data_IF_269723244305
#
_entry.id   IF_269723244305
#
_cell.length_a   1.000
_cell.length_b   1.000
_cell.length_c   1.000
_cell.angle_alpha   90.00
_cell.angle_beta   90.00
_cell.angle_gamma   90.00
#
_symmetry.space_group_name_H-M   'P 1'
#
loop_
_entity.id
_entity.type
_entity.pdbx_description
1 polymer ?
#
# COMPACT_ATOMS: atom_id res chain seq x y z
N UNK A 1 -6.55 -0.26 -0.67
CA UNK A 1 -6.54 -0.82 0.40
C UNK A 1 -8.37 0.23 1.41
N UNK A 2 -8.71 -0.67 2.16
CA UNK A 2 -10.43 0.41 2.72
C UNK A 2 -9.87 0.71 4.31
N UNK A 3 -10.42 1.69 5.00
CA UNK A 3 -10.09 2.54 6.02
C UNK A 3 -11.84 1.85 6.66
N UNK A 4 -11.80 1.39 7.87
CA UNK A 4 -12.66 1.34 8.34
C UNK A 4 -13.38 2.31 9.15
N UNK A 5 -14.73 2.33 9.23
CA UNK A 5 -15.31 3.38 10.21
C UNK A 5 -14.50 4.05 11.34
N UNK A 6 -14.23 2.89 12.37
CA UNK A 6 -13.39 3.02 13.50
C UNK A 6 -12.39 3.97 12.80
N UNK A 7 -11.41 3.55 12.24
CA UNK A 7 -10.46 4.56 12.39
C UNK A 7 -10.87 6.05 12.22
N UNK A 8 -11.93 6.34 11.37
CA UNK A 8 -12.26 8.12 11.38
C UNK A 8 -13.29 8.14 12.35
N UNK A 9 -13.59 7.39 13.21
CA UNK A 9 -14.74 7.25 14.64
C UNK A 9 -13.80 8.71 15.41
N UNK A 10 -14.67 9.60 16.22
CA UNK A 10 -14.21 10.00 17.32
C UNK A 10 -14.24 9.52 18.23
N UNK A 11 -13.10 9.52 18.79
CA UNK A 11 -12.87 9.15 20.17
C UNK A 11 -14.21 9.40 21.17
N UNK A 12 -14.72 8.48 21.96
CA UNK A 12 -16.20 9.11 22.89
C UNK A 12 -15.32 10.50 23.79
N UNK A 13 -16.20 10.92 23.88
CA UNK A 13 -16.71 11.94 24.53
C UNK A 13 -16.03 12.04 26.00
N UNK A 14 -15.83 11.08 26.68
CA UNK A 14 -15.73 10.71 27.81
C UNK A 14 -14.22 10.01 27.79
N UNK A 15 -13.40 9.77 26.92
CA UNK A 15 -11.91 9.60 26.89
C UNK A 15 -11.67 10.61 27.38
N UNK A 16 -10.45 10.61 28.62
CA UNK A 16 -9.72 11.19 29.32
C UNK A 16 -8.14 10.69 29.18
N UNK A 17 -8.15 9.97 28.07
CA UNK A 17 -6.77 9.66 27.50
C UNK A 17 -6.04 10.78 26.52
N UNK A 18 -5.08 11.53 26.67
CA UNK A 18 -4.48 12.72 25.71
C UNK A 18 -3.95 11.74 24.52
N UNK A 19 -3.25 10.56 25.47
CA UNK A 19 -2.75 9.88 23.83
C UNK A 19 -3.06 9.10 23.11
N UNK A 20 -4.45 9.10 23.54
CA UNK A 20 -5.49 8.40 22.39
C UNK A 20 -6.35 9.32 21.44
N UNK A 21 -6.29 10.11 22.23
CA UNK A 21 -6.56 11.79 20.79
C UNK A 21 -5.85 12.66 20.38
N UNK A 22 -4.72 12.48 20.84
CA UNK A 22 -3.65 12.95 20.52
C UNK A 22 -3.07 11.76 18.93
N UNK A 23 -3.22 10.29 19.47
CA UNK A 23 -2.79 9.57 18.27
C UNK A 23 -4.26 9.27 17.19
N UNK A 24 -5.35 9.58 17.75
CA UNK A 24 -6.38 9.87 16.66
C UNK A 24 -6.20 10.87 15.54
N UNK A 25 -5.27 12.12 15.89
CA UNK A 25 -5.01 12.88 15.25
C UNK A 25 -4.07 13.36 14.31
N UNK A 26 -3.14 12.57 14.94
CA UNK A 26 -2.20 12.41 13.93
C UNK A 26 -2.18 11.34 13.29
N UNK A 27 -2.75 10.04 13.05
CA UNK A 27 -3.04 8.91 12.52
C UNK A 27 -4.00 9.44 11.07
N UNK A 28 -5.43 10.67 11.32
CA UNK A 28 -5.92 10.59 9.99
C UNK A 28 -5.04 11.71 9.68
N UNK A 29 -4.42 12.58 9.92
CA UNK A 29 -2.92 13.52 9.18
C UNK A 29 -2.53 12.58 8.75
N UNK A 30 -1.57 11.59 9.07
CA UNK A 30 -0.77 10.94 8.43
C UNK A 30 -1.49 9.92 7.26
N UNK A 31 -2.75 9.56 7.26
CA UNK A 31 -3.50 9.11 6.72
C UNK A 31 -3.70 9.68 5.27
N UNK A 32 -4.00 11.08 5.37
CA UNK A 32 -4.33 12.32 4.87
C UNK A 32 -2.83 12.21 3.86
N UNK A 33 -1.64 12.20 4.73
CA UNK A 33 -0.55 12.46 3.28
C UNK A 33 -0.27 11.19 2.48
N UNK A 34 -0.43 10.26 2.95
CA UNK A 34 -0.55 8.65 2.28
C UNK A 34 -1.67 8.72 1.12
N UNK A 35 -2.51 9.47 1.90
CA UNK A 35 -3.61 9.28 -0.30
C UNK A 35 -3.17 9.88 -1.02
N UNK A 36 -2.27 10.93 -0.78
CA UNK A 36 -1.73 11.91 -2.15
C UNK A 36 -0.51 11.17 -2.79
N UNK A 37 -0.54 10.01 -2.42
CA UNK A 37 0.60 9.40 -3.54
C UNK A 37 -0.06 8.33 -4.25
N UNK A 38 0.46 8.32 -5.55
CA UNK A 38 -0.40 8.20 -6.64
C UNK A 38 -0.37 6.49 -6.65
N UNK A 39 0.74 5.85 -5.76
CA UNK A 39 0.55 4.48 -5.89
C UNK A 39 -0.53 3.83 -5.05
N UNK A 40 -1.05 4.75 -4.00
CA UNK A 40 -2.24 4.13 -3.48
C UNK A 40 -3.38 4.24 -3.52
N UNK A 41 -4.52 3.39 -3.71
CA UNK A 41 -5.81 3.67 -3.42
C UNK A 41 -6.67 3.38 -2.07
N UNK A 42 -7.35 4.19 -1.56
CA UNK A 42 -8.03 3.96 -0.56
C UNK A 42 -9.45 4.07 -0.63
N UNK A 43 -10.29 3.11 -0.48
CA UNK A 43 -11.69 3.05 -0.16
C UNK A 43 -12.23 3.61 0.90
N UNK A 44 -13.43 3.62 1.13
CA UNK A 44 -14.57 3.54 2.55
C UNK A 44 -15.44 2.42 2.52
N UNK A 45 -15.85 2.50 3.18
CA UNK A 45 -17.37 1.27 3.26
C UNK A 45 -18.40 2.12 2.51
N UNK A 46 -19.28 2.10 1.92
CA UNK A 46 -20.64 2.87 1.80
C UNK A 46 -21.38 2.92 2.78
N UNK A 47 -21.57 2.28 3.31
CA UNK A 47 -22.29 1.97 5.03
C UNK A 47 -21.30 2.79 5.75
N UNK A 48 -19.81 3.31 5.60
CA UNK A 48 -19.24 4.44 6.80
C UNK A 48 -20.32 5.53 7.29
N UNK A 49 -20.59 6.41 6.33
CA UNK A 49 -21.48 7.36 7.28
C UNK A 49 -22.81 7.00 7.88
N UNK A 50 -23.76 6.47 7.80
CA UNK A 50 -24.61 5.83 8.28
C UNK A 50 -24.20 5.44 9.62
N UNK A 51 -23.43 4.72 9.79
CA UNK A 51 -23.02 3.80 10.61
C UNK A 51 -22.45 4.84 11.97
N UNK A 52 -21.68 5.94 11.45
CA UNK A 52 -20.82 6.87 12.13
C UNK A 52 -22.32 7.86 12.61
N UNK A 53 -23.34 7.90 11.87
CA UNK A 53 -24.11 8.81 12.30
C UNK A 53 -25.39 8.57 13.72
N UNK A 54 -25.88 6.87 13.03
CA UNK A 54 -26.77 6.09 14.07
C UNK A 54 -26.24 6.10 15.86
N UNK A 55 -24.51 6.03 15.38
CA UNK A 55 -23.61 6.07 16.71
C UNK A 55 -23.57 7.01 17.42
N UNK A 56 -23.65 8.52 16.72
CA UNK A 56 -23.42 10.11 17.45
C UNK A 56 -21.98 10.26 17.24
N UNK A 57 -21.28 9.41 16.32
CA UNK A 57 -19.58 9.95 16.07
C UNK A 57 -19.43 10.60 14.65
N UNK A 58 -20.61 11.04 14.39
CA UNK A 58 -20.01 12.26 13.48
C UNK A 58 -20.28 13.46 13.62
N UNK A 59 -21.05 13.71 15.33
CA UNK A 59 -20.87 14.64 15.63
C UNK A 59 -19.36 15.82 15.67
N UNK A 60 -18.48 15.49 14.67
CA UNK A 60 -16.96 16.05 14.77
C UNK A 60 -16.72 17.06 15.30
N UNK A 61 -17.13 18.29 14.96
CA UNK A 61 -16.88 19.40 15.83
C UNK A 61 -16.54 19.55 17.11
N UNK A 62 -18.69 19.92 17.73
CA UNK A 62 -18.48 19.97 19.00
C UNK A 62 -17.78 18.61 20.06
N UNK A 63 -17.56 17.38 19.70
CA UNK A 63 -16.99 16.66 20.81
C UNK A 63 -15.14 16.77 20.43
N UNK A 64 -14.82 17.04 19.12
CA UNK A 64 -13.29 17.27 19.17
C UNK A 64 -12.73 18.38 19.67
N UNK A 65 -13.82 19.76 19.59
CA UNK A 65 -13.26 20.92 20.55
C UNK A 65 -13.05 20.51 21.95
N UNK A 66 -14.21 19.75 22.47
CA UNK A 66 -14.15 19.56 23.90
C UNK A 66 -13.27 18.78 24.42
N UNK A 67 -12.92 17.49 23.31
CA UNK A 67 -11.63 16.79 23.90
C UNK A 67 -10.31 17.53 23.72
N UNK A 68 -10.03 17.94 22.72
CA UNK A 68 -8.48 19.01 22.49
C UNK A 68 -8.82 19.66 23.46
N UNK A 69 -9.55 20.81 24.10
CA UNK A 69 -9.74 21.49 25.14
C UNK A 69 -8.89 20.97 26.27
N UNK A 70 -9.98 19.62 26.76
CA UNK A 70 -9.64 18.94 28.01
C UNK A 70 -8.39 18.07 27.76
N UNK A 71 -8.20 17.32 26.51
CA UNK A 71 -6.84 16.74 26.63
C UNK A 71 -5.60 17.63 26.59
N UNK A 72 -5.97 19.28 26.48
CA UNK A 72 -4.38 20.02 26.31
C UNK A 72 -3.55 19.60 24.64
N UNK A 73 -4.60 19.01 23.69
CA UNK A 73 -4.17 19.43 22.58
C UNK A 73 -4.32 20.44 21.96
N UNK A 74 -2.70 21.08 21.10
CA UNK A 74 -2.54 21.93 21.08
C UNK A 74 -2.24 22.21 19.44
N UNK A 75 -1.07 20.87 18.77
CA UNK A 75 -0.72 20.26 18.00
C UNK A 75 -1.13 20.64 17.16
N UNK A 76 -3.03 20.04 17.03
CA UNK A 76 -3.57 19.55 16.04
C UNK A 76 -4.43 20.76 16.05
N UNK A 77 -5.33 21.24 14.89
CA UNK A 77 -6.18 22.17 14.95
C UNK A 77 -7.97 20.90 14.51
N UNK A 78 -8.43 21.06 14.90
CA UNK A 78 -9.75 20.47 14.75
C UNK A 78 -10.48 20.61 13.46
N UNK A 79 -10.21 22.10 13.07
CA UNK A 79 -10.44 22.17 11.57
C UNK A 79 -9.80 21.39 10.57
N UNK A 80 -8.74 20.87 11.12
CA UNK A 80 -7.66 20.36 9.79
C UNK A 80 -8.15 18.74 10.15
N UNK A 81 -8.71 17.92 11.37
CA UNK A 81 -8.87 16.60 11.15
C UNK A 81 -10.55 16.55 11.12
N UNK A 82 -11.53 17.84 10.92
CA UNK A 82 -12.77 17.69 10.55
C UNK A 82 -12.73 17.36 8.95
N UNK A 83 -11.84 18.13 8.24
CA UNK A 83 -11.56 17.91 6.69
C UNK A 83 -11.35 16.96 6.23
N UNK A 84 -10.28 16.52 7.08
CA UNK A 84 -9.70 14.84 6.50
C UNK A 84 -10.92 13.95 6.88
N UNK A 85 -11.47 13.65 7.94
CA UNK A 85 -12.64 13.24 7.80
C UNK A 85 -13.31 13.10 7.03
N UNK A 86 -14.37 14.21 7.01
CA UNK A 86 -15.06 14.95 5.59
C UNK A 86 -14.49 14.30 4.14
N UNK A 87 -13.27 14.33 4.10
CA UNK A 87 -12.59 13.81 2.57
C UNK A 87 -12.50 12.57 2.39
N UNK A 88 -12.59 11.33 3.44
CA UNK A 88 -12.48 10.36 3.49
C UNK A 88 -14.26 10.00 3.24
N UNK A 89 -14.99 10.35 3.89
CA UNK A 89 -16.19 10.38 3.58
C UNK A 89 -16.93 10.53 2.04
N UNK A 90 -16.07 11.46 1.47
CA UNK A 90 -16.63 11.97 0.44
C UNK A 90 -16.23 11.00 -1.11
N UNK A 91 -14.89 9.77 -0.56
CA UNK A 91 -14.23 9.52 -1.30
C UNK A 91 -15.43 8.39 -2.15
N UNK A 92 -14.95 8.35 -3.41
CA UNK A 92 -15.39 7.26 -4.50
C UNK A 92 -14.41 6.51 -5.67
N UNK A 93 -14.82 5.93 -5.80
CA UNK A 93 -15.79 4.78 -5.84
C UNK A 93 -16.10 4.23 -4.27
N UNK A 94 -17.08 3.94 -3.79
CA UNK A 94 -16.84 2.75 -2.50
C UNK A 94 -16.47 1.69 -3.03
N UNK A 95 -15.90 1.05 -1.63
CA UNK A 95 -15.38 -0.56 -1.91
C UNK A 95 -15.85 -1.34 -2.29
N UNK A 96 -17.49 -1.55 -2.10
CA UNK A 96 -18.55 -1.96 -2.46
C UNK A 96 -18.83 -2.06 -3.45
N UNK A 97 -18.65 -1.00 -4.81
CA UNK A 97 -18.75 -0.49 -6.17
C UNK A 97 -17.63 -0.62 -7.13
N UNK A 98 -16.48 -1.00 -5.96
CA UNK A 98 -15.16 -1.60 -6.74
C UNK A 98 -15.14 -2.79 -7.12
N UNK A 99 -15.59 -3.56 -5.57
CA UNK A 99 -16.04 -5.43 -5.95
C UNK A 99 -16.89 -5.54 -6.29
N UNK A 100 -17.94 -4.75 -6.76
CA UNK A 100 -19.80 -5.48 -7.67
C UNK A 100 -20.04 -6.21 -6.22
N UNK A 101 -19.68 -5.77 -4.88
CA UNK A 101 -20.82 -6.72 -3.87
C UNK A 101 -21.50 -5.25 -3.55
N UNK A 102 -23.02 -5.08 -3.53
CA UNK A 102 -23.88 -4.41 -2.61
C UNK A 102 -24.09 -4.93 -0.98
N UNK A 103 -24.06 -6.00 -0.64
CA UNK A 103 -24.61 -6.65 0.46
C UNK A 103 -23.88 -7.83 0.88
N UNK A 104 -24.04 -8.46 2.21
CA UNK A 104 -22.88 -9.92 2.36
C UNK A 104 -23.83 -9.85 3.35
N UNK A 105 -24.67 -11.31 3.82
CA UNK A 105 -25.81 -11.41 4.77
C UNK A 105 -24.97 -12.74 4.96
N UNK A 106 -24.28 -12.37 6.16
CA UNK A 106 -24.00 -13.86 7.27
C UNK A 106 -24.00 -14.24 8.71
N UNK A 107 -24.17 -15.63 8.73
CA UNK A 107 -25.02 -15.80 10.71
C UNK A 107 -23.73 -16.86 10.31
N UNK A 108 -23.39 -16.94 11.88
CA UNK A 108 -22.17 -17.50 12.69
C UNK A 108 -20.89 -17.49 12.94
N UNK A 109 -20.63 -16.09 12.81
CA UNK A 109 -19.36 -14.99 12.14
C UNK A 109 -18.44 -15.85 13.37
N UNK A 110 -17.23 -16.10 12.82
CA UNK A 110 -16.53 -16.48 13.86
C UNK A 110 -14.95 -15.43 13.42
N UNK A 111 -14.44 -14.61 14.18
CA UNK A 111 -13.58 -14.27 14.10
C UNK A 111 -11.89 -14.32 14.80
N UNK A 112 -10.83 -14.53 14.59
CA UNK A 112 -9.68 -15.17 15.15
C UNK A 112 -8.46 -14.45 14.86
N UNK A 113 -8.10 -13.23 15.56
CA UNK A 113 -8.57 -13.03 16.66
C UNK A 113 -10.08 -12.13 16.62
N UNK A 114 -10.42 -12.04 17.73
CA UNK A 114 -12.13 -11.43 18.03
C UNK A 114 -11.71 -10.19 17.65
N UNK A 115 -12.02 -9.24 16.52
CA UNK A 115 -11.76 -7.55 16.63
C UNK A 115 -13.04 -6.76 16.92
N UNK A 116 -14.21 -7.71 17.54
CA UNK A 116 -14.86 -6.57 18.39
C UNK A 116 -14.68 -5.74 19.36
N UNK A 117 -13.47 -5.87 20.24
CA UNK A 117 -12.72 -5.43 21.30
C UNK A 117 -12.36 -3.97 20.70
N UNK A 118 -11.59 -4.08 19.10
CA UNK A 118 -10.98 -2.93 18.57
C UNK A 118 -12.23 -1.37 18.32
N UNK A 119 -13.02 -1.59 18.49
CA UNK A 119 -14.50 -0.99 18.11
C UNK A 119 -15.41 -0.80 19.32
N UNK A 120 -15.90 0.57 19.54
CA UNK A 120 -16.29 1.52 20.57
C UNK A 120 -17.71 0.55 20.47
N UNK A 121 -18.49 0.04 19.79
CA UNK A 121 -19.48 -0.22 19.67
C UNK A 121 -20.05 -1.19 18.71
N UNK A 122 -21.38 -1.88 18.91
CA UNK A 122 -21.78 -2.72 18.09
C UNK A 122 -21.83 -2.56 16.92
N UNK A 123 -22.91 -1.72 16.18
CA UNK A 123 -22.44 -1.43 14.93
C UNK A 123 -21.44 -0.67 14.58
N UNK A 124 -20.16 -0.20 15.17
CA UNK A 124 -18.89 0.07 14.33
C UNK A 124 -18.11 -1.78 14.37
N UNK A 125 -18.71 -3.08 15.05
CA UNK A 125 -18.48 -4.20 15.38
C UNK A 125 -19.26 -4.95 14.09
N UNK A 126 -20.16 -4.78 13.98
CA UNK A 126 -21.03 -5.27 12.91
C UNK A 126 -20.42 -4.88 11.32
N UNK A 127 -20.53 -3.59 11.07
CA UNK A 127 -19.63 -3.15 10.04
C UNK A 127 -17.91 -3.43 9.51
N UNK A 128 -17.85 -3.38 10.66
CA UNK A 128 -15.89 -3.99 10.64
C UNK A 128 -16.32 -6.04 10.11
N UNK A 129 -17.21 -6.47 11.21
CA UNK A 129 -17.35 -7.90 10.64
C UNK A 129 -17.69 -7.77 8.94
N UNK A 130 -18.85 -7.17 8.49
CA UNK A 130 -19.13 -7.42 7.46
C UNK A 130 -17.31 -6.59 6.36
N UNK A 131 -16.71 -5.88 6.37
CA UNK A 131 -15.79 -5.82 5.89
C UNK A 131 -14.50 -6.77 5.94
N UNK A 132 -14.74 -7.70 6.86
CA UNK A 132 -13.82 -8.24 7.56
C UNK A 132 -14.37 -9.95 6.37
N UNK A 133 -15.44 -10.03 6.32
CA UNK A 133 -15.97 -11.20 5.47
C UNK A 133 -16.18 -10.75 3.70
N UNK A 134 -16.64 -9.84 3.42
CA UNK A 134 -16.40 -8.89 1.96
C UNK A 134 -15.06 -9.97 1.68
N UNK A 135 -13.74 -8.67 2.40
CA UNK A 135 -12.03 -9.25 2.53
C UNK A 135 -12.07 -10.49 1.89
N UNK A 136 -12.37 -11.55 2.95
CA UNK A 136 -12.07 -13.18 2.85
C UNK A 136 -12.68 -13.29 1.37
N UNK A 137 -13.73 -12.71 1.18
CA UNK A 137 -14.85 -13.67 0.23
C UNK A 137 -13.70 -13.59 -1.12
N UNK A 138 -13.76 -12.07 -1.07
CA UNK A 138 -12.22 -11.34 -2.55
C UNK A 138 -11.04 -12.08 -2.51
N UNK A 139 -10.47 -11.99 -1.26
CA UNK A 139 -9.36 -13.06 -1.14
C UNK A 139 -9.28 -14.48 -1.59
N UNK A 140 -10.65 -15.20 -1.41
CA UNK A 140 -10.46 -16.69 -1.83
C UNK A 140 -11.28 -17.30 -2.88
N UNK A 141 -12.07 -16.16 -3.02
CA UNK A 141 -13.44 -16.44 -3.89
C UNK A 141 -13.45 -16.01 -5.35
N UNK A 142 -12.79 -15.12 -5.55
CA UNK A 142 -12.53 -14.50 -6.87
C UNK A 142 -11.50 -14.52 -7.96
N UNK A 143 -11.62 -14.72 -9.23
CA UNK A 143 -10.77 -14.90 -10.24
C UNK A 143 -10.59 -13.31 -10.94
N UNK A 144 -9.28 -12.90 -10.60
CA UNK A 144 -8.31 -13.40 -10.16
C UNK A 144 -8.55 -13.18 -8.73
N UNK A 145 -7.88 -13.76 -7.61
CA UNK A 145 -7.90 -13.69 -6.28
C UNK A 145 -7.36 -12.25 -5.92
N UNK A 146 -8.02 -11.21 -4.82
CA UNK A 146 -7.68 -10.00 -4.55
C UNK A 146 -6.87 -9.71 -3.68
N UNK A 147 -5.49 -10.29 -3.20
CA UNK A 147 -4.76 -10.40 -2.23
C UNK A 147 -3.56 -9.04 -1.78
N UNK A 148 -3.75 -8.05 -2.86
CA UNK A 148 -3.26 -6.70 -2.55
C UNK A 148 -3.91 -5.67 -2.13
N UNK A 149 -5.02 -5.81 -1.28
CA UNK A 149 -6.13 -5.40 -0.38
C UNK A 149 -5.99 -5.40 1.00
N UNK A 150 -6.25 -4.58 1.91
CA UNK A 150 -6.10 -4.32 3.37
C UNK A 150 -7.13 -3.71 3.67
N UNK A 151 -7.39 -3.79 4.98
CA UNK A 151 -8.54 -3.33 5.86
C UNK A 151 -7.72 -2.72 6.96
N UNK A 152 -7.91 -1.74 7.59
CA UNK A 152 -7.18 -0.56 8.08
C UNK A 152 -8.57 -0.52 9.03
N UNK A 153 -8.26 -0.88 10.32
CA UNK A 153 -8.76 -0.70 11.42
C UNK A 153 -8.05 -0.16 12.90
N UNK A 154 -8.88 0.22 13.58
CA UNK A 154 -8.65 1.61 14.82
C UNK A 154 -7.44 0.28 15.85
N UNK A 155 -6.25 1.41 15.82
CA UNK A 155 -6.10 0.39 17.17
C UNK A 155 -6.18 0.72 18.61
N UNK A 156 -6.97 0.22 19.65
CA UNK A 156 -6.76 0.45 21.10
C UNK A 156 -6.20 -0.57 21.60
N UNK A 157 -5.37 -1.41 21.24
CA UNK A 157 -4.84 -2.54 22.12
C UNK A 157 -3.02 -2.11 21.22
N UNK A 158 -2.12 -2.37 22.31
CA UNK A 158 -0.69 -2.58 21.32
C UNK A 158 -0.46 -4.07 21.30
N UNK A 159 -0.91 -4.35 20.07
CA UNK A 159 -0.41 -5.47 18.97
C UNK A 159 0.25 -5.45 17.79
N UNK A 160 0.97 -6.68 17.22
CA UNK A 160 1.46 -6.35 16.11
C UNK A 160 0.54 -5.48 15.35
N UNK A 161 1.46 -4.38 14.27
CA UNK A 161 0.72 -3.56 13.77
C UNK A 161 0.19 -4.29 12.68
N UNK A 162 0.12 -5.62 12.10
CA UNK A 162 -0.36 -6.44 11.17
C UNK A 162 -1.29 -7.72 11.70
N UNK A 163 -2.66 -7.84 12.03
CA UNK A 163 -3.02 -9.31 12.57
C UNK A 163 -3.57 -10.36 11.00
N UNK A 164 -3.34 -11.54 11.18
CA UNK A 164 -4.27 -12.13 9.98
C UNK A 164 -5.07 -12.70 11.03
N UNK A 165 -6.76 -12.04 10.78
CA UNK A 165 -7.81 -12.74 11.12
C UNK A 165 -8.45 -13.84 10.50
N UNK A 166 -8.34 -15.17 10.85
CA UNK A 166 -9.08 -16.02 10.24
C UNK A 166 -10.86 -15.80 10.36
N UNK A 167 -11.61 -16.27 9.45
CA UNK A 167 -13.01 -15.57 9.30
C UNK A 167 -13.74 -17.24 8.77
N UNK A 168 -14.35 -17.73 9.94
CA UNK A 168 -15.39 -18.09 8.98
C UNK A 168 -16.99 -17.84 9.59
N UNK A 169 -17.76 -18.36 8.35
CA UNK A 169 -19.22 -18.07 8.38
C UNK A 169 -20.06 -18.59 7.56
N UNK A 170 -21.24 -18.36 8.01
CA UNK A 170 -22.18 -19.31 7.14
C UNK A 170 -22.77 -17.73 5.68
N UNK A 171 -22.94 -18.03 4.32
CA UNK A 171 -23.07 -17.07 3.34
C UNK A 171 -24.64 -17.64 3.54
N UNK A 172 -25.19 -16.38 3.47
CA UNK A 172 -27.03 -16.85 3.30
C UNK A 172 -27.20 -16.31 1.88
N UNK A 173 -26.63 -14.66 1.72
CA UNK A 173 -26.76 -13.91 0.46
C UNK A 173 -25.61 -13.24 0.57
N UNK A 174 -25.41 -13.12 -1.14
CA UNK A 174 -24.61 -11.80 -1.17
C UNK A 174 -25.07 -11.34 -2.35
N UNK A 175 -25.02 -10.04 -2.59
CA UNK A 175 -26.08 -9.43 -3.85
C UNK A 175 -24.98 -8.70 -4.77
N UNK A 176 -24.80 -9.02 -5.79
CA UNK A 176 -23.73 -8.68 -6.76
C UNK A 176 -24.50 -6.96 -6.82
N UNK A 177 -23.81 -6.03 -7.18
CA UNK A 177 -23.60 -4.91 -7.49
C UNK A 177 -23.45 -5.06 -9.16
N UNK A 178 -23.30 -6.07 -9.97
CA UNK A 178 -22.46 -6.27 -11.35
C UNK A 178 -23.16 -7.80 -11.75
N UNK A 179 -23.32 -7.94 -12.78
CA UNK A 179 -23.32 -9.17 -13.78
C UNK A 179 -22.06 -10.08 -13.48
N UNK A 180 -22.43 -10.87 -13.10
CA UNK A 180 -21.42 -11.49 -14.02
C UNK A 180 -20.42 -12.25 -12.54
N UNK A 181 -20.60 -11.70 -11.40
CA UNK A 181 -19.70 -11.98 -10.11
C UNK A 181 -20.11 -13.69 -10.01
N UNK A 182 -19.13 -14.39 -9.62
CA UNK A 182 -19.36 -15.73 -9.14
C UNK A 182 -20.30 -16.29 -8.19
N UNK A 183 -20.16 -17.46 -7.83
CA UNK A 183 -21.02 -17.79 -6.95
C UNK A 183 -20.51 -18.05 -6.04
N UNK A 184 -20.78 -17.28 -4.61
CA UNK A 184 -20.10 -17.21 -3.66
C UNK A 184 -20.30 -18.66 -2.44
N UNK A 185 -19.57 -18.59 -1.38
CA UNK A 185 -19.39 -20.28 -1.26
C UNK A 185 -20.59 -19.70 0.02
N UNK A 186 -21.53 -20.77 0.36
CA UNK A 186 -22.35 -20.86 1.38
C UNK A 186 -22.06 -21.13 2.39
N UNK A 187 -20.73 -21.52 2.90
CA UNK A 187 -19.57 -21.88 3.67
C UNK A 187 -17.99 -21.04 3.70
N UNK A 188 -18.00 -19.79 4.48
CA UNK A 188 -16.62 -19.05 4.13
C UNK A 188 -15.69 -19.91 5.38
N UNK A 189 -14.30 -20.24 5.19
CA UNK A 189 -13.40 -19.86 5.63
C UNK A 189 -12.35 -19.69 5.24
N UNK A 190 -11.88 -18.67 5.10
CA UNK A 190 -10.54 -17.75 5.00
C UNK A 190 -10.01 -16.45 6.19
N UNK A 191 -9.01 -16.33 5.17
CA UNK A 191 -8.32 -15.12 6.17
C UNK A 191 -8.16 -13.81 5.19
N UNK A 192 -8.02 -12.76 6.20
CA UNK A 192 -8.11 -11.60 5.53
C UNK A 192 -6.90 -10.96 6.69
N UNK A 193 -5.60 -9.97 5.93
CA UNK A 193 -4.72 -9.24 6.78
C UNK A 193 -5.36 -7.65 6.92
N UNK A 194 -5.38 -7.82 7.88
CA UNK A 194 -5.73 -6.49 8.27
C UNK A 194 -4.75 -5.38 9.66
N UNK A 195 -4.86 -4.40 9.11
CA UNK A 195 -3.72 -3.35 9.69
C UNK A 195 -4.07 -2.67 10.87
N UNK A 196 -3.72 -2.67 11.65
CA UNK A 196 -4.10 -1.88 12.77
C UNK A 196 -3.79 -0.65 13.38
N UNK A 197 -4.29 0.21 13.53
CA UNK A 197 -3.72 2.20 13.41
C UNK A 197 -2.48 1.99 13.16
N UNK A 198 -2.00 1.75 11.85
CA UNK A 198 -0.70 1.87 11.73
C UNK A 198 -0.18 3.42 11.62
N UNK A 199 0.72 3.45 11.71
CA UNK A 199 1.90 4.30 11.50
C UNK A 199 1.78 4.74 9.56
N UNK A 200 2.12 5.54 8.78
CA UNK A 200 2.62 5.45 7.53
C UNK A 200 3.88 4.53 7.25
N UNK A 201 5.28 4.52 8.37
CA UNK A 201 6.16 3.56 8.74
C UNK A 201 5.84 2.26 8.55
N UNK A 202 4.46 1.62 9.76
CA UNK A 202 4.20 0.79 9.83
C UNK A 202 3.70 0.09 8.42
N UNK A 203 2.88 0.95 8.04
CA UNK A 203 2.18 0.78 6.42
C UNK A 203 3.25 0.08 5.77
N UNK A 204 4.13 0.81 5.33
CA UNK A 204 5.32 0.72 3.97
C UNK A 204 6.00 -0.78 4.43
N UNK A 205 6.76 -0.73 5.98
CA UNK A 205 7.21 -2.24 6.39
C UNK A 205 6.44 -3.63 6.05
N UNK A 206 5.09 -3.23 5.97
CA UNK A 206 3.87 -4.49 5.45
C UNK A 206 4.47 -4.79 4.07
N UNK A 207 3.85 -3.66 2.98
CA UNK A 207 3.90 -4.10 1.82
C UNK A 207 4.73 -4.46 1.19
N UNK A 208 4.57 -6.18 0.73
CA UNK A 208 5.34 -6.90 0.13
C UNK A 208 5.44 -6.13 -1.46
N UNK A 209 6.37 -5.49 -1.66
CA UNK A 209 7.30 -4.80 -3.05
C UNK A 209 7.42 -5.86 -3.70
N UNK A 210 8.22 -7.20 -3.13
CA UNK A 210 8.21 -8.41 -4.16
C UNK A 210 7.11 -9.48 -4.50
N UNK A 211 5.79 -9.24 -3.93
CA UNK A 211 4.98 -9.92 -4.49
C UNK A 211 4.11 -9.35 -4.98
N UNK A 212 4.23 -7.77 -4.92
CA UNK A 212 3.95 -6.69 -5.83
C UNK A 212 4.33 -6.93 -7.50
N UNK A 213 5.65 -7.07 -7.19
CA UNK A 213 6.23 -7.38 -8.60
C UNK A 213 6.28 -8.45 -9.45
N UNK A 214 5.79 -9.51 -9.02
CA UNK A 214 5.73 -10.83 -9.29
C UNK A 214 4.48 -11.47 -9.53
N UNK A 215 3.24 -10.33 -9.23
CA UNK A 215 2.18 -9.95 -9.77
C UNK A 215 1.63 -10.04 -11.45
N UNK A 216 0.62 -10.60 -11.71
CA UNK A 216 0.35 -10.70 -13.59
C UNK A 216 -0.36 -9.37 -13.54
N UNK A 217 -0.11 -8.37 -12.64
CA UNK A 217 -1.33 -7.16 -12.45
C UNK A 217 -1.14 -6.76 -13.58
N UNK A 218 -1.77 -5.12 -13.65
CA UNK A 218 -1.72 -4.22 -14.59
C UNK A 218 -0.46 -3.09 -14.68
N UNK A 219 -0.91 -2.27 -16.20
CA UNK A 219 0.23 -1.31 -15.69
C UNK A 219 0.17 -0.60 -14.44
N UNK A 220 1.70 0.37 -14.44
CA UNK A 220 1.89 0.59 -13.19
C UNK A 220 2.41 -0.25 -11.87
N UNK A 221 1.46 -1.36 -11.62
CA UNK A 221 2.41 -2.34 -10.51
C UNK A 221 3.67 -2.27 -10.02
N UNK A 222 4.52 -2.37 -11.26
CA UNK A 222 5.94 -1.75 -11.01
C UNK A 222 6.25 -0.51 -10.38
N UNK A 223 5.77 -0.02 -10.99
CA UNK A 223 6.19 1.15 -10.17
C UNK A 223 5.95 1.37 -8.83
N UNK A 224 4.79 1.09 -8.33
CA UNK A 224 4.40 1.12 -6.95
C UNK A 224 5.61 -0.15 -6.28
N UNK A 225 5.80 -1.09 -7.14
CA UNK A 225 6.77 -2.10 -6.27
C UNK A 225 8.01 -1.59 -5.97
N UNK A 226 8.72 -0.50 -6.69
CA UNK A 226 10.40 0.04 -6.88
C UNK A 226 9.57 1.27 -5.76
N UNK A 227 8.50 2.14 -5.41
CA UNK A 227 8.43 3.50 -5.26
C UNK A 227 8.21 2.76 -3.13
N UNK A 228 7.17 1.44 -3.04
CA UNK A 228 7.62 0.50 -2.10
C UNK A 228 8.83 0.80 -1.46
N UNK A 229 9.58 -0.28 -2.30
CA UNK A 229 10.99 -0.60 -2.10
C UNK A 229 12.14 0.28 -1.48
N UNK A 230 11.75 1.59 -2.20
CA UNK A 230 12.32 3.34 -1.88
C UNK A 230 12.17 3.96 -0.72
N UNK A 231 10.72 3.49 -0.11
CA UNK A 231 10.43 3.69 1.11
C UNK A 231 11.03 3.17 1.94
N UNK A 232 11.25 1.67 2.10
CA UNK A 232 11.44 0.60 3.11
C UNK A 232 12.78 1.12 2.64
N UNK A 233 13.61 1.37 1.91
CA UNK A 233 14.81 1.63 1.68
C UNK A 233 15.20 2.82 2.74
N UNK A 234 14.64 3.85 2.58
CA UNK A 234 14.40 5.32 3.57
C UNK A 234 14.22 5.36 5.10
N UNK A 235 13.28 4.22 5.22
CA UNK A 235 13.05 3.85 6.54
C UNK A 235 14.31 2.91 7.04
N UNK A 236 14.62 2.19 6.43
CA UNK A 236 16.38 1.45 6.82
C UNK A 236 17.31 3.22 7.15
N UNK A 237 17.31 3.96 6.37
CA UNK A 237 18.22 4.85 6.42
C UNK A 237 17.71 5.58 7.47
N UNK A 238 16.92 5.73 7.94
CA UNK A 238 16.13 6.24 9.15
C UNK A 238 15.69 5.85 10.74
N UNK A 239 16.06 4.36 10.89
CA UNK A 239 16.11 3.12 11.32
C UNK A 239 16.75 3.61 12.86
N UNK A 240 17.66 4.70 12.96
CA UNK A 240 18.19 4.69 14.48
C UNK A 240 17.19 6.06 14.79
N UNK A 241 16.35 6.73 14.38
CA UNK A 241 15.25 7.21 14.74
C UNK A 241 14.25 6.45 15.64
N UNK A 242 13.64 7.17 16.88
CA UNK A 242 12.65 6.75 17.58
C UNK A 242 11.17 6.54 16.51
N UNK A 243 10.78 7.55 16.24
CA UNK A 243 9.66 7.98 15.69
C UNK A 243 10.47 8.41 14.10
N UNK A 244 9.11 7.88 13.21
CA UNK A 244 9.82 8.27 11.96
C UNK A 244 8.58 8.98 11.27
N UNK A 245 8.79 10.23 11.13
CA UNK A 245 7.60 11.37 10.16
C UNK A 245 8.00 10.93 8.83
N UNK A 246 6.52 10.84 8.20
CA UNK A 246 6.56 10.53 6.77
C UNK A 246 7.10 12.02 5.92
N UNK A 247 7.37 13.16 6.31
CA UNK A 247 8.17 13.94 5.63
C UNK A 247 9.41 13.88 5.78
N UNK A 248 10.00 13.53 6.72
CA UNK A 248 11.44 12.62 6.96
C UNK A 248 11.57 12.22 6.13
N UNK A 249 10.96 10.59 5.55
CA UNK A 249 10.73 9.56 4.40
C UNK A 249 11.16 10.54 3.34
N UNK A 250 10.07 11.72 3.28
CA UNK A 250 10.16 11.99 1.66
C UNK A 250 11.66 13.07 1.32
N UNK A 251 11.71 13.55 2.49
CA UNK A 251 13.11 14.30 2.39
C UNK A 251 14.46 13.42 2.37
N UNK A 252 14.15 12.32 2.77
CA UNK A 252 15.21 11.03 2.86
C UNK A 252 14.73 10.54 0.92
N UNK A 253 13.59 10.15 0.35
CA UNK A 253 13.46 9.55 -0.58
C UNK A 253 14.02 10.72 -1.99
N UNK A 254 13.88 12.52 -1.68
CA UNK A 254 14.70 13.08 -2.74
C UNK A 254 15.66 12.72 -3.04
N UNK A 255 16.61 12.09 -1.76
CA UNK A 255 18.16 11.92 -2.32
C UNK A 255 18.72 10.91 -3.36
N UNK A 256 17.23 9.78 -3.74
CA UNK A 256 17.29 9.31 -4.86
C UNK A 256 17.28 9.69 -6.39
N UNK A 257 17.80 8.95 -7.12
CA UNK A 257 18.36 9.27 -8.50
C UNK A 257 16.35 9.06 -8.96
N UNK A 258 15.78 10.24 -9.49
CA UNK A 258 14.67 10.35 -10.69
C UNK A 258 14.96 9.23 -11.57
N UNK A 259 13.87 8.55 -12.19
CA UNK A 259 14.00 7.36 -12.40
C UNK A 259 12.46 7.41 -13.54
N UNK A 260 12.73 7.28 -14.71
CA UNK A 260 11.51 6.57 -15.65
C UNK A 260 11.84 5.50 -16.48
N UNK A 261 10.75 4.47 -16.78
CA UNK A 261 11.00 3.53 -17.60
C UNK A 261 10.69 3.78 -19.02
N UNK A 262 11.64 2.74 -20.03
CA UNK A 262 11.69 2.57 -21.28
C UNK A 262 10.18 2.42 -21.90
N UNK A 263 9.75 2.62 -23.17
CA UNK A 263 8.59 2.16 -23.38
C UNK A 263 8.79 0.54 -23.23
N UNK A 264 9.79 -0.32 -23.31
CA UNK A 264 10.26 -1.66 -24.03
C UNK A 264 10.14 -1.96 -22.52
N UNK A 265 10.59 -1.77 -21.18
CA UNK A 265 10.91 -2.15 -19.72
C UNK A 265 10.47 -3.14 -19.48
N UNK A 266 8.64 -2.54 -19.32
CA UNK A 266 8.03 -3.98 -18.44
C UNK A 266 7.38 -5.01 -19.50
N UNK A 267 7.75 -4.81 -20.39
CA UNK A 267 7.67 -6.02 -21.76
C UNK A 267 8.54 -6.94 -21.45
N UNK A 268 9.91 -6.40 -21.49
CA UNK A 268 11.17 -7.45 -21.10
C UNK A 268 11.35 -8.38 -19.78
N UNK A 269 10.79 -7.31 -18.66
CA UNK A 269 10.48 -7.50 -17.21
C UNK A 269 9.49 -8.80 -17.23
N UNK A 270 8.52 -8.59 -18.00
CA UNK A 270 7.60 -9.76 -17.60
C UNK A 270 7.68 -10.95 -18.60
N UNK A 271 8.49 -10.95 -19.77
CA UNK A 271 9.21 -12.14 -20.44
C UNK A 271 10.47 -12.93 -19.67
N UNK A 272 11.67 -11.86 -19.32
CA UNK A 272 12.46 -12.60 -18.39
C UNK A 272 11.97 -13.37 -17.33
N UNK A 273 11.53 -12.52 -16.28
CA UNK A 273 11.10 -12.86 -15.22
C UNK A 273 9.73 -13.79 -14.78
N UNK A 274 9.33 -14.05 -15.84
CA UNK A 274 7.99 -15.48 -15.93
C UNK A 274 8.43 -16.34 -15.27
N UNK A 275 7.72 -17.12 -14.40
CA UNK A 275 8.14 -17.88 -13.61
C UNK A 275 9.50 -17.63 -13.03
N UNK A 276 9.92 -16.37 -12.35
CA UNK A 276 11.46 -16.53 -12.25
C UNK A 276 11.09 -15.46 -11.15
N UNK A 277 10.41 -16.05 -9.94
CA UNK A 277 10.64 -14.85 -8.84
C UNK A 277 12.03 -14.76 -8.58
N UNK A 278 12.73 -15.44 -8.02
CA UNK A 278 14.21 -14.96 -8.15
C UNK A 278 14.52 -13.90 -8.68
N UNK A 279 14.60 -14.37 -10.10
CA UNK A 279 15.15 -13.20 -10.85
C UNK A 279 14.37 -11.85 -10.87
N UNK A 280 13.09 -11.63 -10.60
CA UNK A 280 12.30 -10.60 -10.01
C UNK A 280 13.13 -9.75 -8.46
N UNK A 281 13.23 -10.42 -8.00
CA UNK A 281 13.70 -10.06 -6.46
C UNK A 281 15.23 -9.20 -6.95
N UNK A 282 15.99 -10.07 -7.58
CA UNK A 282 16.97 -9.46 -8.00
C UNK A 282 17.09 -8.05 -8.58
N UNK A 283 16.11 -8.33 -9.40
CA UNK A 283 15.78 -6.70 -10.80
C UNK A 283 15.34 -5.90 -9.48
N UNK A 284 14.58 -5.90 -8.56
CA UNK A 284 13.99 -4.82 -7.84
C UNK A 284 15.44 -4.18 -6.99
N UNK A 285 16.05 -5.60 -6.28
CA UNK A 285 17.39 -4.94 -5.68
C UNK A 285 18.23 -4.06 -6.47
N UNK A 286 18.58 -4.40 -7.85
CA UNK A 286 19.38 -4.24 -8.82
C UNK A 286 19.14 -2.13 -9.24
N UNK A 287 17.89 -2.51 -9.44
CA UNK A 287 17.29 -1.41 -9.20
C UNK A 287 17.19 -0.22 -8.59
N UNK A 288 16.74 -0.76 -7.17
CA UNK A 288 17.35 0.45 -6.09
C UNK A 288 18.87 0.79 -5.88
N UNK A 289 19.76 -0.53 -5.85
CA UNK A 289 21.07 0.12 -5.84
C UNK A 289 21.50 0.92 -6.87
N UNK A 290 21.24 0.96 -7.87
CA UNK A 290 21.10 2.15 -8.86
C UNK A 290 20.82 3.07 -8.82
N UNK A 291 19.76 3.62 -8.27
CA UNK A 291 19.13 4.11 -7.81
C UNK A 291 19.84 5.33 -6.92
N UNK A 292 20.49 4.69 -5.82
CA UNK A 292 21.36 4.79 -4.57
C UNK A 292 22.87 4.82 -5.31
N UNK A 293 23.19 4.40 -6.56
CA UNK A 293 24.48 4.49 -6.78
C UNK A 293 25.65 3.78 -5.84
N UNK A 294 25.07 2.49 -5.45
CA UNK A 294 26.11 1.35 -4.71
C UNK A 294 25.83 0.32 -5.89
N UNK A 295 26.68 -0.30 -4.97
CA UNK A 295 27.36 -1.78 -5.68
C UNK A 295 28.14 -1.45 -6.92
N UNK A 296 29.20 -0.50 -7.04
CA UNK A 296 29.56 -0.47 -8.39
C UNK A 296 30.61 -1.19 -9.31
N UNK A 297 30.52 -2.63 -8.24
CA UNK A 297 31.66 -3.56 -8.92
C UNK A 297 30.76 -4.29 -9.99
N UNK A 298 29.23 -3.79 -10.38
CA UNK A 298 28.44 -5.07 -10.98
C UNK A 298 27.61 -4.35 -12.25
N UNK A 299 28.25 -3.41 -12.17
CA UNK A 299 28.17 -2.17 -13.06
C UNK A 299 28.91 -1.60 -13.99
N UNK A 300 29.02 -1.87 -15.14
CA UNK A 300 29.49 -1.64 -16.59
C UNK A 300 29.13 -1.32 -17.81
N UNK A 301 29.93 -0.56 -18.46
CA UNK A 301 29.67 0.07 -19.62
C UNK A 301 28.57 -0.57 -20.72
N UNK A 302 27.29 -0.66 -21.27
CA UNK A 302 26.57 -1.41 -22.34
C UNK A 302 27.67 -0.91 -23.39
N UNK A 303 28.40 -1.84 -24.13
CA UNK A 303 29.30 -1.21 -25.32
C UNK A 303 28.42 -1.25 -26.63
N UNK A 304 29.14 -0.85 -27.29
CA UNK A 304 28.13 -0.74 -28.91
C UNK A 304 28.09 -2.17 -29.50
N UNK A 305 29.48 -3.08 -28.96
CA UNK A 305 29.54 -4.66 -29.67
C UNK A 305 30.11 -5.23 -28.49
N UNK A 306 30.48 -6.78 -28.71
CA UNK A 306 30.84 -7.99 -28.07
C UNK A 306 32.33 -7.35 -27.90
N UNK A 307 33.14 -6.56 -28.07
CA UNK A 307 34.40 -6.17 -27.79
C UNK A 307 34.97 -5.73 -26.42
N UNK A 308 35.93 -6.09 -26.39
CA UNK A 308 37.10 -5.45 -25.17
C UNK A 308 36.59 -3.73 -25.16
N UNK A 309 37.27 -3.63 -26.52
CA UNK A 309 37.60 -2.27 -26.65
C UNK A 309 36.50 -1.20 -27.57
N UNK A 310 35.37 -1.81 -27.60
CA UNK A 310 34.11 -1.24 -28.21
C UNK A 310 33.58 -0.41 -27.52
N UNK A 311 33.36 1.19 -28.08
CA UNK A 311 32.74 2.40 -27.07
C UNK A 311 31.58 2.00 -26.13
N UNK A 312 31.76 2.39 -25.20
CA UNK A 312 30.36 2.31 -24.53
C UNK A 312 29.18 3.03 -25.43
N UNK A 313 27.38 3.09 -25.69
CA UNK A 313 26.62 3.09 -26.19
C UNK A 313 26.47 4.75 -25.64
N UNK A 314 25.92 5.62 -26.48
CA UNK A 314 25.04 6.93 -26.12
C UNK A 314 23.76 7.15 -27.18
N UNK A 315 23.24 7.73 -26.36
CA UNK A 315 22.25 8.42 -27.07
C UNK A 315 22.00 9.98 -26.83
N UNK A 316 22.14 10.52 -27.54
CA UNK A 316 22.47 12.23 -27.04
C UNK A 316 24.09 12.44 -26.09
N UNK A 317 23.38 12.69 -24.95
CA UNK A 317 24.30 13.34 -24.03
C UNK A 317 23.98 11.88 -22.82
N UNK A 318 22.65 11.01 -23.34
CA UNK A 318 22.85 9.75 -22.61
C UNK A 318 23.59 8.55 -22.49
N UNK A 319 24.25 7.81 -21.56
CA UNK A 319 25.01 7.20 -21.71
C UNK A 319 24.31 5.84 -20.96
N UNK A 320 24.73 4.40 -21.87
CA UNK A 320 24.07 2.95 -21.45
C UNK A 320 24.99 2.54 -20.64
N UNK A 321 24.30 2.11 -19.43
CA UNK A 321 24.93 1.19 -18.58
C UNK A 321 24.05 -0.17 -18.54
N UNK A 322 24.91 -1.08 -18.04
CA UNK A 322 24.40 -2.59 -17.76
C UNK A 322 24.62 -2.70 -16.37
N UNK A 323 23.69 -3.60 -15.55
CA UNK A 323 24.16 -4.20 -14.37
C UNK A 323 24.07 -5.66 -13.95
N UNK A 324 24.60 -6.26 -13.54
CA UNK A 324 24.66 -7.61 -13.72
C UNK A 324 22.93 -8.02 -12.51
N UNK A 325 22.33 -9.19 -12.85
CA UNK A 325 20.89 -9.22 -12.29
C UNK A 325 21.52 -10.58 -11.48
N UNK A 326 22.00 -11.52 -12.00
CA UNK A 326 22.35 -12.73 -11.56
C UNK A 326 23.95 -12.98 -13.56
N UNK A 327 23.99 -14.78 -13.01
CA UNK A 327 25.03 -14.81 -14.39
C UNK A 327 23.94 -15.12 -15.53
N UNK A 328 22.76 -14.95 -15.50
CA UNK A 328 22.32 -15.02 -16.50
C UNK A 328 21.58 -14.23 -17.36
N UNK A 329 21.39 -13.22 -16.46
CA UNK A 329 20.45 -11.68 -17.06
C UNK A 329 20.75 -10.48 -16.66
N UNK A 330 20.57 -9.17 -17.30
CA UNK A 330 20.96 -8.23 -16.87
C UNK A 330 20.13 -6.73 -17.22
N UNK A 331 20.27 -6.25 -16.06
CA UNK A 331 19.55 -4.77 -16.21
C UNK A 331 20.36 -3.73 -17.13
N UNK A 332 19.56 -3.31 -18.13
CA UNK A 332 20.04 -2.25 -19.28
C UNK A 332 19.17 -0.82 -18.81
N UNK A 333 20.08 -0.24 -18.56
CA UNK A 333 19.34 1.43 -18.33
C UNK A 333 20.29 2.44 -19.16
N UNK A 334 19.53 4.02 -19.19
CA UNK A 334 20.17 5.33 -19.64
C UNK A 334 20.69 6.04 -18.45
N UNK A 335 22.11 6.14 -18.22
CA UNK A 335 22.06 7.67 -17.35
C UNK A 335 21.83 8.51 -18.08
N UNK A 336 20.64 9.49 -17.67
CA UNK A 336 20.66 11.01 -18.64
C UNK A 336 20.55 11.63 -17.80
N UNK A 337 20.33 13.21 -18.32
CA UNK A 337 21.28 14.23 -18.11
C UNK A 337 20.50 14.69 -16.23
N UNK A 338 21.51 15.35 -15.63
CA UNK A 338 21.08 15.88 -14.12
C UNK A 338 20.74 14.81 -13.49
N UNK A 339 21.62 13.11 -13.87
CA UNK A 339 21.80 12.06 -12.96
C UNK A 339 20.50 11.68 -13.10
N UNK A 340 19.28 11.70 -13.87
CA UNK A 340 18.03 10.97 -13.59
C UNK A 340 19.23 9.33 -14.91
N UNK A 341 17.76 8.38 -13.97
CA UNK A 341 17.92 7.20 -14.72
C UNK A 341 16.64 6.60 -15.17
N UNK A 342 16.66 6.06 -16.63
CA UNK A 342 15.58 5.53 -17.46
C UNK A 342 15.87 3.61 -18.23
N UNK A 343 15.14 3.17 -17.09
CA UNK A 343 15.20 1.90 -16.95
C UNK A 343 14.93 1.17 -18.41
N UNK A 344 15.74 0.57 -19.73
CA UNK A 344 15.37 0.67 -20.73
C UNK A 344 14.63 -1.10 -20.89
N UNK A 345 15.77 -1.73 -20.13
CA UNK A 345 15.16 -3.49 -20.44
C UNK A 345 15.98 -4.28 -19.93
N UNK A 346 15.00 -5.52 -19.41
CA UNK A 346 15.96 -6.61 -19.12
C UNK A 346 16.42 -7.74 -19.91
N UNK A 347 17.50 -8.33 -20.22
CA UNK A 347 17.90 -8.98 -21.07
C UNK A 347 19.07 -9.92 -20.76
N UNK A 348 19.33 -11.38 -21.91
CA UNK A 348 20.17 -11.97 -21.45
C UNK A 348 21.21 -11.83 -21.53
N UNK A 349 22.30 -12.06 -20.90
CA UNK A 349 23.97 -12.09 -20.43
C UNK A 349 24.32 -11.39 -22.13
N UNK A 350 23.99 -11.91 -23.37
CA UNK A 350 25.10 -11.55 -24.23
C UNK A 350 24.33 -10.68 -25.09
N UNK A 351 23.05 -10.09 -24.74
CA UNK A 351 22.46 -9.02 -25.40
C UNK A 351 22.99 -7.65 -25.15
N UNK A 352 23.73 -6.91 -26.27
CA UNK A 352 24.22 -5.62 -26.22
C UNK A 352 23.22 -4.50 -26.68
N UNK A 353 21.96 -4.92 -27.14
CA UNK A 353 21.01 -4.02 -27.23
C UNK A 353 19.98 -3.75 -26.41
N UNK A 354 20.04 -2.31 -26.61
CA UNK A 354 19.27 -1.00 -25.00
C UNK A 354 17.83 -0.77 -26.22
N UNK A 355 16.73 0.10 -25.73
CA UNK A 355 15.89 0.38 -26.40
C UNK A 355 16.10 1.85 -26.46
N UNK A 356 15.50 2.72 -26.98
CA UNK A 356 15.45 4.51 -27.37
C UNK A 356 14.44 4.61 -27.09
#
# INVERSE_FOLDING_TARGET
MTVDASVIAVPLAYTDDPEVVHQYAKTLLELKKFWKKAWVKIYMSEFTAEVLEKEGLYQLRPTLNTLFKRCGITEYTVNDVVQVVQFFLSLRPYCEEVFGVSEVLAEKVTLTPNLSSMVASKNLASNLERCVILMAILRKYCNPPVTDHWLVVKKLVPTSPVEEVIVTALIHDLEPKIQGIPVFPTYLDGSVSVLVGPSFSDLIKWLDEKTLLNSAAPQGTMERAIEIAIYKLCLKHLSQKRQIEIDEIEDEREKFRKFTFGKHFLATVQECCRNRSDLAEKLLRAIIETLEKQELQDIHWLRTGKGGNDPQRKRGQDVAWRRDLDNEYHLHYWECEKGSVEFANVVPHNNFSITE
#
